data_IF_332970136821
#
_entry.id   IF_332970136821
#
_cell.length_a   1.000
_cell.length_b   1.000
_cell.length_c   1.000
_cell.angle_alpha   90.00
_cell.angle_beta   90.00
_cell.angle_gamma   90.00
#
_symmetry.space_group_name_H-M   'P 1'
#
loop_
_entity.id
_entity.type
_entity.pdbx_description
1 polymer ?
#
# COMPACT_ATOMS: atom_id res chain seq x y z
N UNK A 1 14.45 17.47 6.62
CA UNK A 1 13.31 17.96 5.94
C UNK A 1 12.41 16.32 4.90
N UNK A 2 13.69 15.25 5.04
CA UNK A 2 13.09 14.17 4.41
C UNK A 2 11.99 13.01 4.69
N UNK A 3 11.02 13.39 6.17
CA UNK A 3 10.56 12.72 6.59
C UNK A 3 8.81 13.50 6.21
N UNK A 4 9.06 14.72 6.00
CA UNK A 4 8.03 15.85 5.50
C UNK A 4 7.69 15.56 3.60
N UNK A 5 8.96 15.10 3.04
CA UNK A 5 9.00 14.78 1.81
C UNK A 5 8.03 13.75 1.72
N UNK A 6 8.29 12.60 2.36
CA UNK A 6 7.73 10.84 2.63
C UNK A 6 6.47 11.02 2.65
N UNK A 7 5.71 11.92 3.85
CA UNK A 7 4.71 12.38 3.87
C UNK A 7 3.26 12.62 3.09
N UNK A 8 4.39 13.53 2.14
CA UNK A 8 3.77 14.26 0.69
C UNK A 8 3.61 13.40 -0.15
N UNK A 9 4.25 12.91 -0.22
CA UNK A 9 4.65 11.51 -1.56
C UNK A 9 3.53 10.68 -1.16
N UNK A 10 2.97 10.14 0.10
CA UNK A 10 1.94 9.11 0.51
C UNK A 10 0.60 9.87 0.39
N UNK A 11 0.16 11.17 1.05
CA UNK A 11 -0.82 11.56 1.04
C UNK A 11 -1.94 11.36 -0.38
N UNK A 12 -1.58 11.71 -1.68
CA UNK A 12 -2.19 11.22 -2.35
C UNK A 12 -2.78 9.86 -2.47
N UNK A 13 -2.11 8.93 -2.15
CA UNK A 13 -2.72 7.14 -1.72
C UNK A 13 -3.33 6.73 -0.74
N UNK A 14 -3.23 7.67 0.07
CA UNK A 14 -4.13 7.35 1.22
C UNK A 14 -5.28 7.93 0.95
N UNK A 15 -5.35 9.14 0.54
CA UNK A 15 -6.85 10.34 0.04
C UNK A 15 -7.10 9.27 -0.69
N UNK A 16 -6.43 8.52 -1.88
CA UNK A 16 -7.57 7.99 -3.57
C UNK A 16 -7.88 6.51 -2.43
N UNK A 17 -7.57 6.04 -1.11
CA UNK A 17 -8.10 4.09 -0.66
C UNK A 17 -9.44 4.49 -0.69
N UNK A 18 -10.21 5.23 0.52
CA UNK A 18 -11.39 5.03 0.36
C UNK A 18 -12.06 4.64 -0.66
N UNK A 19 -11.87 5.20 -1.80
CA UNK A 19 -12.48 5.32 -3.08
C UNK A 19 -12.39 4.48 -4.08
N UNK A 20 -10.97 3.57 -3.74
CA UNK A 20 -10.76 2.27 -4.29
C UNK A 20 -11.92 0.31 -4.03
N UNK A 21 -12.65 1.00 -4.65
CA UNK A 21 -14.13 -0.07 -4.16
C UNK A 21 -13.88 -1.63 -4.36
N UNK A 22 -12.61 -2.05 -5.88
CA UNK A 22 -12.77 -3.03 -6.08
C UNK A 22 -11.84 -3.51 -5.63
N UNK A 23 -11.10 -5.36 -5.56
CA UNK A 23 -9.96 -5.80 -5.11
C UNK A 23 -8.59 -5.04 -6.51
N UNK A 24 -9.20 -5.29 -7.31
CA UNK A 24 -8.34 -4.81 -8.35
C UNK A 24 -7.94 -3.21 -8.07
N UNK A 25 -9.13 -2.39 -7.95
CA UNK A 25 -8.60 -1.08 -7.46
C UNK A 25 -7.34 -1.02 -6.57
N UNK A 26 -7.53 -1.69 -5.60
CA UNK A 26 -6.95 -1.38 -4.49
C UNK A 26 -5.20 -1.82 -4.94
N UNK A 27 -5.40 -3.02 -5.42
CA UNK A 27 -4.50 -3.72 -6.23
C UNK A 27 -3.61 -2.55 -6.85
N UNK A 28 -4.10 -1.82 -7.98
CA UNK A 28 -3.35 -0.86 -8.25
C UNK A 28 -3.19 0.08 -7.41
N UNK A 29 -3.73 0.77 -6.76
CA UNK A 29 -3.39 1.39 -5.75
C UNK A 29 -2.39 1.00 -5.04
N UNK A 30 -1.93 -0.25 -4.22
CA UNK A 30 -0.71 -0.94 -4.01
C UNK A 30 0.69 -0.35 -5.01
N UNK A 31 0.03 -1.06 -6.01
CA UNK A 31 1.83 -0.96 -7.35
C UNK A 31 1.64 0.11 -7.36
N UNK A 32 1.20 1.30 -7.21
CA UNK A 32 1.55 2.56 -7.57
C UNK A 32 2.11 2.94 -6.40
N UNK A 33 1.87 2.77 -4.78
CA UNK A 33 2.11 3.72 -4.06
C UNK A 33 3.95 2.83 -3.29
N UNK A 34 3.81 1.72 -4.06
CA UNK A 34 5.07 1.35 -3.54
C UNK A 34 6.40 1.30 -5.07
N UNK A 35 5.66 1.63 -5.91
CA UNK A 35 6.60 2.48 -7.15
C UNK A 35 7.08 3.72 -7.31
N UNK A 36 6.43 4.31 -6.41
CA UNK A 36 6.16 5.92 -6.25
C UNK A 36 7.75 6.63 -5.45
N UNK A 37 8.19 7.42 -6.20
CA UNK A 37 9.43 8.11 -5.52
C UNK A 37 9.03 8.56 -4.83
N UNK A 38 9.87 8.65 -3.77
CA UNK A 38 9.99 8.88 -2.31
C UNK A 38 9.19 8.94 -1.12
N UNK A 39 8.26 7.80 -1.52
CA UNK A 39 7.40 6.93 -0.99
C UNK A 39 7.36 5.84 -0.34
N UNK A 40 7.72 6.29 1.04
CA UNK A 40 8.88 5.33 2.09
C UNK A 40 8.20 4.88 3.30
N UNK A 41 7.30 5.42 3.82
CA UNK A 41 6.08 5.35 4.90
C UNK A 41 4.53 4.66 4.42
N UNK A 42 4.27 3.98 4.89
CA UNK A 42 3.13 2.76 4.19
C UNK A 42 2.10 2.60 5.33
N UNK A 43 2.45 2.77 6.45
CA UNK A 43 1.10 2.18 7.60
C UNK A 43 0.43 2.53 7.34
N UNK A 44 0.04 4.32 7.58
CA UNK A 44 -1.35 4.73 6.88
C UNK A 44 -2.25 4.29 5.66
N UNK A 45 -1.86 3.68 4.54
CA UNK A 45 -1.98 3.08 3.63
C UNK A 45 -2.59 1.62 3.83
N UNK A 46 -1.52 0.71 4.49
CA UNK A 46 -2.19 -0.65 5.37
C UNK A 46 -2.99 -0.74 5.92
N UNK A 47 -3.14 0.58 6.90
CA UNK A 47 -4.30 1.02 7.82
C UNK A 47 -5.78 1.11 7.03
N UNK A 48 -5.84 1.46 6.11
CA UNK A 48 -7.43 1.63 5.42
C UNK A 48 -7.88 0.32 5.36
N UNK A 49 -9.08 0.75 5.75
CA UNK A 49 -10.39 -0.34 5.59
C UNK A 49 -10.72 -0.91 4.48
N UNK A 50 -10.24 -0.54 2.91
CA UNK A 50 -10.30 -1.04 1.38
C UNK A 50 -9.22 -2.13 1.21
N UNK A 51 -8.01 -1.58 1.99
CA UNK A 51 -6.47 -2.10 1.43
C UNK A 51 -6.54 -3.93 2.77
N UNK A 52 -7.25 -3.20 3.73
CA UNK A 52 -7.48 -4.75 4.90
C UNK A 52 -8.37 -5.22 4.17
N UNK A 53 -9.37 -5.00 3.41
CA UNK A 53 -10.50 -6.01 2.99
C UNK A 53 -9.99 -7.22 1.94
N UNK A 54 -8.24 -6.52 1.28
CA UNK A 54 -7.93 -7.62 0.36
C UNK A 54 -7.53 -9.05 0.95
N UNK A 55 -7.38 -9.08 2.59
CA UNK A 55 -7.47 -10.52 3.47
C UNK A 55 -8.29 -11.15 3.06
N UNK A 56 -9.34 -10.64 2.86
CA UNK A 56 -10.69 -11.34 2.96
C UNK A 56 -11.07 -11.83 1.34
N UNK A 57 -10.53 -10.99 0.21
CA UNK A 57 -10.88 -11.65 -1.60
C UNK A 57 -10.04 -12.59 -1.24
N UNK A 58 -10.21 -13.06 -3.20
CA UNK A 58 -9.65 -14.43 -3.20
C UNK A 58 -8.35 -14.46 -3.44
N UNK A 59 -7.66 -15.66 -2.92
CA UNK A 59 -6.12 -15.70 -2.96
C UNK A 59 -5.04 -15.18 -3.98
N UNK A 60 -5.64 -14.56 -5.27
CA UNK A 60 -5.10 -14.09 -6.47
C UNK A 60 -4.91 -12.50 -6.17
N UNK A 61 -5.02 -12.05 -4.96
CA UNK A 61 -5.64 -10.89 -4.63
C UNK A 61 -4.28 -10.38 -3.15
N UNK A 62 -4.17 -11.62 -2.35
CA UNK A 62 -3.28 -11.49 -1.07
C UNK A 62 -1.97 -11.16 -1.43
N UNK A 63 -0.66 -11.68 -2.44
CA UNK A 63 0.46 -11.30 -2.78
C UNK A 63 0.05 -9.70 -2.55
N UNK A 64 -0.31 -8.69 -3.16
CA UNK A 64 -0.65 -7.41 -2.90
C UNK A 64 -0.30 -7.00 -1.88
N UNK A 65 -1.65 -7.43 -0.43
CA UNK A 65 -1.29 -7.06 0.51
C UNK A 65 -0.24 -7.58 1.32
N UNK A 66 0.32 -8.73 0.92
CA UNK A 66 1.61 -9.24 1.09
C UNK A 66 2.89 -8.40 0.97
N UNK A 67 3.15 -7.61 -0.28
CA UNK A 67 3.84 -7.20 -0.50
C UNK A 67 4.00 -5.62 0.00
N UNK A 68 2.81 -4.95 0.02
CA UNK A 68 2.48 -3.45 0.87
C UNK A 68 3.13 -3.69 2.64
N UNK A 69 2.59 -4.91 3.14
CA UNK A 69 3.08 -5.33 4.37
C UNK A 69 4.73 -5.68 4.68
N UNK A 70 5.12 -5.86 3.49
CA UNK A 70 6.47 -5.99 3.49
C UNK A 70 7.52 -4.41 3.62
N UNK A 71 6.38 -3.83 2.61
CA UNK A 71 7.23 -2.33 2.81
C UNK A 71 7.17 -1.60 3.53
N UNK A 72 5.69 -2.03 4.48
CA UNK A 72 5.92 -1.10 5.93
C UNK A 72 6.55 -1.38 6.64
N UNK A 73 7.02 -2.75 6.97
CA UNK A 73 7.92 -3.13 7.80
C UNK A 73 8.66 -4.50 7.57
N UNK A 74 8.76 -5.00 6.70
CA UNK A 74 9.70 -6.25 6.20
C UNK A 74 10.72 -5.91 5.72
N UNK A 75 11.39 -7.11 5.19
CA UNK A 75 12.79 -7.11 4.39
C UNK A 75 12.76 -7.24 3.40
N UNK A 76 13.98 -6.98 2.44
CA UNK A 76 14.37 -8.15 1.09
C UNK A 76 14.01 -9.29 1.50
N UNK A 77 14.62 -9.93 2.74
CA UNK A 77 14.55 -11.42 3.04
C UNK A 77 13.09 -11.98 2.98
N UNK A 78 11.99 -11.41 3.12
CA UNK A 78 10.40 -11.47 3.27
C UNK A 78 10.24 -11.74 1.98
N UNK A 79 10.72 -10.87 0.75
CA UNK A 79 9.89 -10.74 -0.46
C UNK A 79 10.38 -11.60 -1.04
N UNK A 80 12.37 -12.40 -1.14
CA UNK A 80 12.29 -13.25 -1.78
C UNK A 80 11.45 -15.15 -1.47
#
# INVERSE_FOLDING_TARGET
>A
MEHTKALNALEPFVLLAPSANSPRAVADLITRATSAPNTFVFAELLETRNVQALARANDEWKPYLTLLQIFAWGTWMDYQ
#
